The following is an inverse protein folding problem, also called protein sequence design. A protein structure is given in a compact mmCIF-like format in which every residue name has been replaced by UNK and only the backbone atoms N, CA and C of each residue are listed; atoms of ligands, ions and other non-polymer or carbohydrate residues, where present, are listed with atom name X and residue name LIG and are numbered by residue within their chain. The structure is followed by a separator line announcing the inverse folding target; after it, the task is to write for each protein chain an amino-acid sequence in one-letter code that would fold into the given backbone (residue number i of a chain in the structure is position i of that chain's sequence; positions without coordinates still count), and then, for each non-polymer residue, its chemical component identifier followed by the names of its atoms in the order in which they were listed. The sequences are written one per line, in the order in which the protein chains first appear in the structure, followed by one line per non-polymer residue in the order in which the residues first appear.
data_IF_990191793792
#
_entry.id   IF_990191793792
#
_cell.length_a   1.000
_cell.length_b   1.000
_cell.length_c   1.000
_cell.angle_alpha   90.00
_cell.angle_beta   90.00
_cell.angle_gamma   90.00
#
_symmetry.space_group_name_H-M   'P 1'
#
loop_
_entity.id
_entity.type
_entity.pdbx_description
1 polymer ?
#
# COMPACT_ATOMS: atom_id res chain seq x y z
N UNK A 1 -0.61 -30.25 72.67
CA UNK A 1 0.46 -30.90 73.12
C UNK A 1 1.07 -32.04 72.20
N UNK A 2 1.67 -32.41 71.08
CA UNK A 2 2.02 -33.61 70.34
C UNK A 2 1.56 -33.11 68.93
N UNK A 3 2.73 -32.96 68.27
CA UNK A 3 2.71 -33.67 66.51
C UNK A 3 3.39 -34.83 66.51
N UNK A 4 2.53 -35.67 65.24
CA UNK A 4 3.42 -35.90 64.18
C UNK A 4 2.32 -36.75 63.04
N UNK A 5 2.93 -36.63 61.76
CA UNK A 5 2.77 -37.04 60.69
C UNK A 5 1.49 -38.12 60.32
N UNK A 6 0.68 -38.40 59.11
CA UNK A 6 0.94 -39.35 58.08
C UNK A 6 1.69 -38.08 56.55
N UNK A 7 2.35 -39.17 55.67
CA UNK A 7 2.75 -39.55 54.34
C UNK A 7 1.40 -39.27 53.87
N UNK A 8 1.52 -38.86 52.27
CA UNK A 8 1.87 -39.17 50.68
C UNK A 8 2.26 -38.17 49.91
N UNK A 9 3.14 -39.02 48.79
CA UNK A 9 3.56 -38.02 47.89
C UNK A 9 2.69 -37.13 46.61
N UNK A 10 3.23 -35.89 46.18
CA UNK A 10 3.50 -35.80 44.94
C UNK A 10 2.53 -36.26 43.70
N UNK A 11 1.89 -35.44 42.97
CA UNK A 11 1.21 -35.71 41.86
C UNK A 11 1.39 -33.83 41.13
N UNK A 12 1.77 -33.89 40.69
CA UNK A 12 2.18 -32.38 39.35
C UNK A 12 0.93 -31.50 39.48
N UNK A 13 1.08 -30.28 39.75
CA UNK A 13 -0.04 -29.57 39.13
C UNK A 13 0.41 -28.84 37.87
N UNK A 14 -0.01 -28.65 36.89
CA UNK A 14 -0.16 -28.37 35.81
C UNK A 14 0.22 -27.04 35.08
N UNK A 15 0.93 -26.62 34.19
CA UNK A 15 1.44 -25.15 33.77
C UNK A 15 0.26 -24.06 33.77
N UNK A 16 0.46 -22.68 34.15
CA UNK A 16 -0.40 -21.96 34.34
C UNK A 16 -1.09 -21.64 32.89
N UNK A 17 -2.27 -21.27 32.56
CA UNK A 17 -3.37 -20.06 31.13
C UNK A 17 -1.92 -19.33 31.28
N UNK A 18 -1.42 -19.27 29.86
CA UNK A 18 -0.62 -17.77 29.60
C UNK A 18 -2.19 -16.90 29.07
N UNK A 19 -1.75 -16.26 30.12
CA UNK A 19 -2.17 -14.81 29.21
C UNK A 19 -1.84 -14.32 28.34
N UNK A 20 -2.38 -14.08 27.07
CA UNK A 20 -1.33 -13.02 26.40
C UNK A 20 -1.55 -11.70 26.64
N UNK A 21 0.08 -11.67 27.18
CA UNK A 21 0.20 -10.49 26.89
C UNK A 21 1.01 -9.97 25.64
N UNK A 22 0.26 -8.45 25.58
CA UNK A 22 0.05 -7.59 24.69
C UNK A 22 1.52 -6.84 24.87
N UNK A 23 3.10 -7.08 23.50
CA UNK A 23 3.66 -6.52 23.59
C UNK A 23 3.89 -5.33 23.14
N UNK A 24 4.15 -4.48 24.38
CA UNK A 24 4.24 -3.29 23.95
C UNK A 24 5.74 -2.74 24.16
N UNK A 25 6.52 -2.65 22.76
CA UNK A 25 7.63 -1.44 23.31
C UNK A 25 7.44 -0.03 23.07
N UNK A 26 7.75 0.81 23.86
CA UNK A 26 8.21 2.36 23.97
C UNK A 26 9.17 2.51 23.45
N UNK A 27 9.09 3.26 22.10
CA UNK A 27 10.37 4.62 22.10
C UNK A 27 10.46 5.86 21.86
N UNK A 28 10.38 6.91 22.30
CA UNK A 28 9.29 7.89 22.09
C UNK A 28 9.63 9.06 21.38
N UNK A 29 9.95 8.70 20.24
CA UNK A 29 10.47 9.57 19.12
C UNK A 29 9.99 9.07 17.59
N UNK A 30 9.20 7.73 17.42
CA UNK A 30 9.17 7.32 16.18
C UNK A 30 7.35 7.45 16.23
N UNK A 31 6.67 8.16 16.62
CA UNK A 31 5.20 8.10 16.90
C UNK A 31 3.74 8.91 16.17
N UNK A 32 4.44 9.69 15.14
CA UNK A 32 3.37 10.70 14.76
C UNK A 32 3.55 10.64 13.37
N UNK A 33 5.04 10.10 12.05
CA UNK A 33 4.29 9.69 11.40
C UNK A 33 4.91 8.56 10.08
N UNK A 34 4.99 7.95 10.40
CA UNK A 34 5.39 6.40 9.44
C UNK A 34 6.39 5.83 9.63
N UNK A 35 7.40 5.73 10.87
CA UNK A 35 8.58 4.39 10.43
C UNK A 35 8.51 3.13 11.15
N UNK A 36 6.83 2.20 12.17
CA UNK A 36 6.74 1.27 12.71
C UNK A 36 7.10 0.29 11.70
N UNK A 37 6.44 0.33 10.12
CA UNK A 37 6.28 -0.52 9.30
C UNK A 37 7.25 -1.03 8.78
N UNK A 38 8.60 -0.23 8.40
CA UNK A 38 9.44 -0.46 7.82
C UNK A 38 10.03 -1.65 8.56
N UNK A 39 10.46 -1.28 10.10
CA UNK A 39 11.34 -2.08 10.52
C UNK A 39 11.28 -3.47 10.42
N UNK A 40 10.05 -3.97 9.13
CA UNK A 40 10.38 -5.29 8.65
C UNK A 40 10.96 -5.86 8.00
N UNK A 41 12.04 -4.58 7.29
CA UNK A 41 13.09 -4.53 6.50
C UNK A 41 14.18 -5.49 7.06
N UNK A 42 14.67 -5.43 8.53
CA UNK A 42 15.38 -5.88 9.09
C UNK A 42 15.40 -7.39 9.07
N UNK A 43 13.86 -8.08 8.74
CA UNK A 43 13.81 -9.53 8.24
C UNK A 43 13.93 -9.84 6.87
N UNK A 44 13.92 -9.25 6.09
CA UNK A 44 13.92 -9.27 4.48
C UNK A 44 15.66 -9.09 4.16
N UNK A 45 16.47 -7.97 5.32
CA UNK A 45 17.64 -8.16 5.24
C UNK A 45 18.14 -9.62 5.40
N UNK A 46 17.57 -10.36 6.92
CA UNK A 46 18.30 -11.51 7.08
C UNK A 46 17.72 -12.79 6.35
N UNK A 47 16.36 -12.65 5.48
CA UNK A 47 16.68 -13.25 4.45
C UNK A 47 17.07 -13.27 3.38
N UNK A 48 17.63 -11.92 3.06
CA UNK A 48 18.32 -11.55 1.79
C UNK A 48 20.14 -12.35 1.97
N UNK A 49 20.37 -12.71 3.46
CA UNK A 49 21.92 -13.16 4.13
C UNK A 49 21.59 -14.90 3.77
N UNK A 50 20.53 -15.53 3.37
CA UNK A 50 20.61 -16.50 3.06
C UNK A 50 21.31 -17.07 1.79
N UNK A 51 21.88 -17.93 1.40
CA UNK A 51 23.56 -18.48 -0.09
C UNK A 51 22.00 -18.60 -0.79
N UNK A 52 20.77 -19.52 -0.37
CA UNK A 52 19.73 -19.66 -1.25
C UNK A 52 19.10 -18.68 -1.84
N UNK A 53 19.18 -17.73 -1.41
CA UNK A 53 18.42 -16.65 -2.31
C UNK A 53 19.32 -15.53 -2.88
N UNK A 54 18.56 -15.31 -4.30
CA UNK A 54 19.44 -14.39 -4.61
C UNK A 54 18.39 -13.23 -5.42
N UNK A 55 18.64 -11.40 -5.35
CA UNK A 55 17.90 -10.61 -5.80
C UNK A 55 18.68 -10.35 -6.95
N UNK A 56 17.60 -9.89 -7.89
CA UNK A 56 18.18 -9.52 -9.32
C UNK A 56 17.00 -8.08 -9.74
N UNK A 57 17.81 -6.97 -8.79
CA UNK A 57 16.96 -5.26 -8.84
C UNK A 57 16.84 -4.60 -10.62
N UNK A 58 16.09 -4.14 -11.10
CA UNK A 58 16.57 -3.59 -12.23
C UNK A 58 16.00 -3.98 -13.78
N UNK A 59 14.85 -5.21 -13.13
CA UNK A 59 14.49 -6.04 -13.78
C UNK A 59 12.70 -6.38 -13.94
N UNK A 60 12.59 -6.06 -14.69
CA UNK A 60 10.73 -6.07 -15.35
C UNK A 60 10.07 -7.14 -16.32
N UNK A 61 9.37 -7.71 -15.20
CA UNK A 61 9.17 -8.70 -15.68
C UNK A 61 7.55 -9.21 -16.21
N UNK A 62 7.71 -9.32 -17.27
CA UNK A 62 6.50 -9.07 -18.50
C UNK A 62 5.75 -8.08 -18.26
N UNK A 63 4.87 -7.85 -19.04
CA UNK A 63 4.29 -6.71 -19.53
C UNK A 63 3.91 -5.77 -18.54
N UNK A 64 3.91 -4.61 -18.63
CA UNK A 64 3.76 -3.47 -17.47
C UNK A 64 3.14 -2.08 -18.03
N UNK A 65 1.83 -2.11 -17.76
CA UNK A 65 1.61 -0.53 -18.06
C UNK A 65 2.39 0.85 -17.86
N UNK A 66 3.27 0.58 -16.54
CA UNK A 66 3.91 1.74 -16.30
C UNK A 66 5.18 1.50 -16.47
N UNK A 67 5.66 1.02 -17.40
CA UNK A 67 7.57 0.27 -17.81
C UNK A 67 8.44 1.43 -17.23
N UNK A 68 9.27 0.81 -16.69
CA UNK A 68 10.51 1.74 -15.94
C UNK A 68 11.64 1.72 -16.76
N UNK A 69 11.86 2.99 -17.59
CA UNK A 69 12.72 2.86 -19.25
C UNK A 69 14.02 2.32 -18.94
N UNK A 70 14.28 2.30 -17.73
CA UNK A 70 15.72 2.12 -17.77
C UNK A 70 15.92 0.03 -16.76
N UNK A 71 14.69 -0.20 -17.25
CA UNK A 71 15.22 -1.39 -16.39
C UNK A 71 15.17 -2.73 -17.42
N UNK A 72 15.75 -3.40 -17.16
CA UNK A 72 16.01 -4.60 -17.84
C UNK A 72 14.39 -5.36 -18.40
N UNK A 73 13.88 -5.46 -19.54
CA UNK A 73 12.74 -6.13 -20.16
C UNK A 73 12.88 -7.33 -19.73
N UNK A 74 12.25 -8.32 -19.15
CA UNK A 74 12.73 -9.57 -18.94
C UNK A 74 11.05 -10.11 -19.50
N UNK A 75 10.88 -10.83 -20.65
CA UNK A 75 9.71 -11.69 -20.78
C UNK A 75 9.39 -12.83 -20.18
N UNK A 76 8.06 -12.94 -19.55
CA UNK A 76 7.73 -13.70 -18.33
C UNK A 76 8.05 -15.52 -19.41
N UNK A 77 8.09 -15.33 -20.30
CA UNK A 77 8.35 -16.69 -20.75
C UNK A 77 9.77 -17.47 -20.61
N UNK A 78 10.74 -16.32 -20.44
CA UNK A 78 12.10 -16.33 -19.88
C UNK A 78 12.11 -17.11 -18.70
N UNK A 79 11.47 -16.66 -17.60
CA UNK A 79 11.21 -17.34 -16.22
C UNK A 79 10.58 -18.51 -16.35
N UNK A 80 9.51 -18.71 -17.22
CA UNK A 80 9.05 -19.79 -17.73
C UNK A 80 10.02 -21.03 -17.72
N UNK A 81 11.03 -20.86 -18.60
CA UNK A 81 11.98 -22.17 -19.12
C UNK A 81 12.76 -22.22 -18.48
N UNK A 82 13.18 -21.23 -16.95
CA UNK A 82 14.37 -21.31 -16.50
C UNK A 82 13.88 -21.92 -15.07
N UNK A 83 12.54 -21.52 -14.30
CA UNK A 83 12.41 -22.25 -13.19
C UNK A 83 11.11 -23.02 -13.06
N UNK A 84 11.39 -24.23 -11.80
CA UNK A 84 10.42 -24.84 -11.65
C UNK A 84 9.48 -24.53 -11.12
N UNK A 85 8.36 -23.06 -10.42
CA UNK A 85 7.81 -22.65 -9.70
C UNK A 85 7.60 -21.29 -9.63
N UNK A 86 6.64 -20.76 -9.78
CA UNK A 86 6.79 -19.17 -10.45
C UNK A 86 5.65 -18.63 -8.86
N UNK A 87 6.28 -17.34 -8.28
CA UNK A 87 5.40 -16.75 -7.32
C UNK A 87 5.21 -15.34 -7.74
N UNK A 88 3.79 -14.47 -8.09
CA UNK A 88 3.66 -13.49 -8.25
C UNK A 88 3.28 -12.37 -6.74
N UNK A 89 4.31 -11.98 -6.38
CA UNK A 89 4.23 -11.62 -5.27
C UNK A 89 4.03 -9.56 -6.03
N UNK A 90 3.89 -9.56 -7.31
CA UNK A 90 4.27 -7.96 -8.08
C UNK A 90 3.11 -6.72 -7.33
N UNK A 91 2.32 -7.50 -6.02
CA UNK A 91 1.27 -6.47 -6.10
C UNK A 91 0.03 -5.71 -6.67
N UNK A 92 -0.44 -4.35 -6.29
CA UNK A 92 -1.28 -3.96 -7.33
C UNK A 92 -0.60 -2.82 -7.42
N UNK A 93 0.02 -2.16 -8.79
CA UNK A 93 0.60 -1.25 -9.12
C UNK A 93 -0.44 -0.14 -9.89
N UNK A 94 -1.30 -0.36 -10.39
CA UNK A 94 -2.04 0.65 -10.95
C UNK A 94 -3.23 1.26 -10.11
N UNK A 95 -3.41 2.38 -10.34
CA UNK A 95 -4.47 3.34 -9.43
C UNK A 95 -5.62 2.97 -9.98
N UNK A 96 -7.03 2.89 -9.53
CA UNK A 96 -8.41 2.59 -9.48
C UNK A 96 -9.23 4.02 -9.80
N UNK A 97 -9.04 4.25 -11.33
CA UNK A 97 -9.95 5.37 -11.80
C UNK A 97 -11.24 5.64 -11.26
N UNK A 98 -11.80 6.36 -11.20
CA UNK A 98 -13.41 6.96 -11.15
C UNK A 98 -13.85 7.71 -12.74
N UNK A 99 -14.75 7.22 -13.08
CA UNK A 99 -15.66 7.36 -14.44
C UNK A 99 -15.62 9.24 -14.53
N UNK A 100 -16.04 9.38 -13.45
CA UNK A 100 -16.72 10.66 -13.11
C UNK A 100 -15.49 11.67 -12.84
N UNK A 101 -14.33 11.23 -12.56
CA UNK A 101 -12.94 12.24 -12.30
C UNK A 101 -11.90 11.65 -13.26
N UNK A 102 -11.81 11.39 -14.71
CA UNK A 102 -10.83 11.86 -15.37
C UNK A 102 -9.82 12.28 -15.22
N UNK A 103 -8.58 11.59 -14.85
CA UNK A 103 -7.01 12.36 -15.21
C UNK A 103 -6.98 13.53 -15.84
N UNK A 104 -6.90 14.68 -14.84
CA UNK A 104 -6.08 16.35 -14.94
C UNK A 104 -5.52 17.07 -14.80
N UNK A 105 -4.67 18.15 -14.76
CA UNK A 105 -4.28 19.35 -14.36
C UNK A 105 -4.74 19.58 -12.70
N UNK A 106 -6.12 18.99 -12.56
CA UNK A 106 -7.03 19.34 -11.22
C UNK A 106 -7.39 18.51 -10.69
N UNK A 107 -7.34 16.99 -11.40
CA UNK A 107 -7.93 15.44 -10.62
C UNK A 107 -6.40 14.49 -10.84
N UNK A 108 -5.87 14.11 -10.11
CA UNK A 108 -4.85 13.10 -10.30
C UNK A 108 -4.93 12.17 -9.38
N UNK A 109 -4.32 11.05 -9.50
CA UNK A 109 -4.47 9.65 -8.55
C UNK A 109 -3.46 9.67 -7.26
N UNK A 110 -4.22 9.27 -6.33
CA UNK A 110 -3.23 9.22 -4.82
C UNK A 110 -2.19 8.72 -5.35
N UNK A 111 -1.39 7.61 -6.30
CA UNK A 111 -0.67 6.51 -5.99
C UNK A 111 0.49 7.83 -6.72
N UNK A 112 0.03 8.63 -7.42
CA UNK A 112 1.13 9.85 -8.24
C UNK A 112 1.60 10.46 -7.35
N UNK A 113 0.94 11.19 -6.33
CA UNK A 113 1.28 11.93 -5.56
C UNK A 113 2.38 11.09 -4.56
N UNK A 114 1.90 10.24 -3.73
CA UNK A 114 2.71 9.11 -3.06
C UNK A 114 4.07 8.72 -3.92
N UNK A 115 4.16 7.99 -5.26
CA UNK A 115 5.33 8.32 -5.79
C UNK A 115 6.32 9.42 -6.15
N UNK A 116 5.58 10.88 -6.20
CA UNK A 116 6.25 11.88 -5.93
C UNK A 116 7.21 12.06 -4.65
N UNK A 117 6.28 11.93 -3.72
CA UNK A 117 7.17 12.39 -2.53
C UNK A 117 7.35 11.16 -2.07
N UNK A 118 7.78 9.99 -2.63
CA UNK A 118 8.56 9.01 -2.37
C UNK A 118 9.88 9.16 -3.11
N UNK A 119 9.90 9.79 -4.28
CA UNK A 119 10.69 9.59 -5.37
C UNK A 119 10.81 8.39 -6.31
N UNK A 120 9.78 7.91 -6.20
CA UNK A 120 9.49 6.43 -7.36
C UNK A 120 10.05 6.53 -8.67
N UNK A 121 10.58 5.48 -9.17
CA UNK A 121 11.17 6.43 -10.69
C UNK A 121 10.25 5.91 -11.71
N UNK A 122 9.34 6.12 -11.42
CA UNK A 122 7.09 6.58 -12.41
C UNK A 122 7.16 7.96 -11.65
N UNK A 123 7.59 8.69 -10.70
CA UNK A 123 7.23 9.21 -9.55
C UNK A 123 6.98 10.67 -11.49
N UNK A 124 6.00 11.54 -11.47
CA UNK A 124 5.34 12.64 -12.50
C UNK A 124 6.29 13.90 -11.21
N UNK A 125 6.13 14.85 -12.50
CA UNK A 125 5.75 16.29 -11.69
C UNK A 125 4.99 16.77 -10.53
N UNK A 126 5.20 17.12 -9.53
CA UNK A 126 4.61 17.46 -8.46
C UNK A 126 2.94 18.54 -9.06
N UNK A 127 2.49 18.73 -8.68
CA UNK A 127 1.08 19.68 -8.67
C UNK A 127 1.81 20.52 -7.87
N UNK A 128 1.53 21.82 -8.93
CA UNK A 128 1.92 23.14 -8.50
C UNK A 128 1.24 23.39 -7.00
N UNK A 129 1.83 23.33 -5.63
CA UNK A 129 0.94 23.27 -4.47
C UNK A 129 1.51 24.73 -3.88
N UNK A 130 2.32 25.44 -4.87
CA UNK A 130 2.52 27.17 -4.26
C UNK A 130 0.99 27.63 -4.74
N UNK A 131 -0.16 27.53 -5.77
CA UNK A 131 -1.08 27.94 -6.30
C UNK A 131 -2.20 27.24 -5.37
N UNK A 132 -2.30 25.95 -5.22
CA UNK A 132 -3.20 24.83 -4.20
C UNK A 132 -3.41 25.56 -3.06
N UNK A 133 -4.54 25.75 -2.84
CA UNK A 133 -5.32 25.84 -1.47
C UNK A 133 -5.81 24.81 -0.83
N UNK A 134 -7.09 24.56 -1.34
CA UNK A 134 -7.63 23.14 -1.46
C UNK A 134 -7.49 22.13 -1.97
N UNK A 135 -6.96 20.89 -1.31
CA UNK A 135 -7.10 19.58 -1.81
C UNK A 135 -8.13 18.80 -1.17
N UNK A 136 -8.77 18.44 -2.26
CA UNK A 136 -10.10 16.86 -2.05
C UNK A 136 -9.48 15.62 -2.19
N UNK A 137 -9.63 14.70 -1.35
CA UNK A 137 -9.14 13.37 -1.16
C UNK A 137 -10.72 12.41 -1.17
N UNK A 138 -10.54 11.73 -2.62
CA UNK A 138 -11.61 11.17 -2.94
C UNK A 138 -11.37 9.51 -1.79
N UNK A 139 -12.14 9.19 -0.93
CA UNK A 139 -11.64 8.15 -0.08
C UNK A 139 -11.31 8.29 0.67
N UNK A 140 -11.66 7.53 2.08
CA UNK A 140 -11.44 7.82 3.73
C UNK A 140 -10.51 6.04 3.90
N UNK A 141 -9.50 6.17 3.33
CA UNK A 141 -8.73 4.96 3.78
C UNK A 141 -7.10 5.63 4.57
N UNK A 142 -6.36 4.54 4.84
CA UNK A 142 -5.07 5.46 5.16
C UNK A 142 -4.23 6.15 4.16
N UNK A 143 -4.37 5.71 3.40
CA UNK A 143 -3.48 6.61 1.98
C UNK A 143 -4.06 7.97 2.26
N UNK A 144 -4.70 8.81 2.23
CA UNK A 144 -6.12 9.91 2.48
C UNK A 144 -5.37 10.48 3.62
N UNK A 145 -5.67 9.86 4.95
CA UNK A 145 -4.77 10.39 5.69
C UNK A 145 -3.14 10.29 5.92
N UNK A 146 -2.67 9.61 4.84
CA UNK A 146 -1.06 10.06 4.78
C UNK A 146 -0.67 11.41 4.09
N UNK A 147 -1.47 11.67 2.63
CA UNK A 147 -1.46 12.33 1.94
C UNK A 147 -1.88 13.33 2.83
N UNK A 148 -2.92 13.95 3.36
CA UNK A 148 -3.26 15.10 4.12
C UNK A 148 -2.46 15.13 5.15
N UNK A 149 -1.38 13.94 6.13
CA UNK A 149 -0.30 14.55 6.91
C UNK A 149 0.57 15.26 5.94
N UNK A 150 1.27 14.36 5.17
CA UNK A 150 2.16 15.07 4.07
C UNK A 150 1.81 16.44 3.69
N UNK A 151 0.60 17.35 3.61
CA UNK A 151 0.42 18.33 3.04
C UNK A 151 0.44 19.30 4.48
N UNK A 152 -0.47 18.37 5.23
CA UNK A 152 -0.96 19.71 6.56
C UNK A 152 0.51 19.62 7.71
N UNK A 153 1.51 19.00 7.72
CA UNK A 153 2.73 19.31 8.60
C UNK A 153 3.67 20.15 8.49
N UNK A 154 4.52 20.53 9.35
CA UNK A 154 5.32 21.53 9.09
C UNK A 154 6.46 20.73 8.67
N UNK A 155 7.31 21.39 7.67
CA UNK A 155 8.25 21.23 6.64
C UNK A 155 9.44 20.30 7.68
N UNK A 156 9.84 21.91 8.88
CA UNK A 156 10.94 21.50 9.95
C UNK A 156 10.70 20.12 10.35
N UNK A 157 8.76 19.53 10.40
CA UNK A 157 9.18 18.18 11.39
C UNK A 157 9.65 17.00 10.61
N UNK A 158 8.74 17.15 9.07
CA UNK A 158 8.94 16.40 7.65
C UNK A 158 10.67 16.38 7.62
N UNK A 159 11.29 17.25 7.41
CA UNK A 159 12.88 16.89 7.36
C UNK A 159 13.58 16.28 8.33
N UNK A 160 13.13 16.03 9.08
CA UNK A 160 13.73 15.42 9.80
C UNK A 160 13.67 13.45 9.28
N UNK A 161 12.86 12.84 9.06
CA UNK A 161 13.15 12.07 8.13
C UNK A 161 12.80 11.52 6.42
N UNK A 162 12.98 10.47 5.90
CA UNK A 162 13.14 10.12 5.11
C UNK A 162 12.62 10.72 3.73
N UNK A 163 12.25 12.07 3.70
CA UNK A 163 11.12 12.79 2.32
C UNK A 163 12.75 13.58 2.00
N UNK A 164 12.76 13.15 0.67
CA UNK A 164 13.54 13.86 -0.22
C UNK A 164 13.84 15.51 -0.27
N UNK A 165 15.08 15.92 -0.27
CA UNK A 165 15.47 17.01 -0.31
C UNK A 165 14.49 17.94 -1.65
N UNK A 166 14.18 17.41 -2.92
CA UNK A 166 13.76 18.11 -3.95
C UNK A 166 11.94 18.16 -3.66
N UNK A 167 11.47 17.09 -3.02
CA UNK A 167 10.00 16.92 -1.68
C UNK A 167 9.57 18.19 -0.97
N UNK A 168 10.98 17.65 -0.09
CA UNK A 168 10.57 19.23 1.10
C UNK A 168 10.68 20.70 0.33
N UNK A 169 11.06 21.06 -0.58
CA UNK A 169 11.45 22.11 -1.18
C UNK A 169 10.04 22.52 -1.72
N UNK A 170 9.70 21.90 -2.29
CA UNK A 170 8.22 21.97 -3.25
C UNK A 170 7.22 22.27 -1.76
N UNK A 171 7.18 21.64 -0.63
CA UNK A 171 6.01 21.21 0.15
C UNK A 171 6.54 22.27 1.38
N UNK A 172 7.61 23.10 1.11
CA UNK A 172 8.02 24.51 1.96
C UNK A 172 7.25 26.07 1.49
N UNK A 173 7.04 25.49 -0.07
CA UNK A 173 6.32 26.61 -0.59
C UNK A 173 5.13 26.34 -1.32
N UNK A 174 4.12 25.39 -0.45
CA UNK A 174 3.37 25.08 -0.34
C UNK A 174 2.14 26.03 -0.17
N UNK A 175 0.64 26.50 -0.52
CA UNK A 175 -0.16 27.11 -0.08
C UNK A 175 -1.16 26.46 0.52
N UNK A 176 -1.48 24.97 0.68
CA UNK A 176 -2.12 23.97 1.47
C UNK A 176 -2.63 24.73 1.95
N UNK A 177 -4.02 24.92 2.52
CA UNK A 177 -4.14 25.10 3.58
C UNK A 177 -5.32 24.34 4.30
N UNK A 178 -6.00 23.55 3.58
CA UNK A 178 -7.58 23.28 3.68
C UNK A 178 -7.55 21.46 2.73
N UNK A 179 -7.63 20.22 3.79
CA UNK A 179 -7.55 19.38 3.23
C UNK A 179 -9.21 18.72 3.55
N UNK A 180 -10.05 18.32 2.29
CA UNK A 180 -11.32 17.31 2.35
C UNK A 180 -10.63 16.15 2.14
N UNK A 181 -11.16 15.11 3.12
CA UNK A 181 -11.79 14.21 3.04
C UNK A 181 -13.29 13.41 2.23
N UNK A 182 -13.35 12.87 1.37
CA UNK A 182 -14.69 13.05 0.66
C UNK A 182 -15.21 11.02 0.76
N UNK A 183 -16.06 10.65 1.68
CA UNK A 183 -16.47 9.60 1.61
C UNK A 183 -17.65 9.31 1.53
N UNK A 184 -18.21 8.34 0.56
CA UNK A 184 -19.43 8.06 -0.31
C UNK A 184 -20.14 7.02 0.88
N UNK A 185 -19.84 6.83 2.37
CA UNK A 185 -20.65 6.24 3.47
C UNK A 185 -20.29 6.43 4.50
N UNK A 186 -20.57 5.97 5.59
CA UNK A 186 -20.67 7.06 6.97
C UNK A 186 -19.32 6.61 7.33
N UNK A 187 -19.45 7.48 8.77
CA UNK A 187 -18.13 7.03 9.97
C UNK A 187 -17.87 5.41 10.64
N UNK A 188 -18.86 4.64 10.21
CA UNK A 188 -19.12 3.23 10.62
C UNK A 188 -18.17 2.52 9.96
N UNK A 189 -18.32 2.66 8.45
CA UNK A 189 -17.65 2.09 7.11
C UNK A 189 -16.43 2.71 6.67
N UNK A 190 -15.65 3.60 7.84
CA UNK A 190 -14.13 4.02 7.43
C UNK A 190 -13.22 2.90 7.39
N UNK A 191 -12.37 2.98 6.31
CA UNK A 191 -11.38 2.45 6.11
C UNK A 191 -10.43 2.68 6.92
N UNK A 192 -9.64 3.77 6.97
CA UNK A 192 -8.81 4.23 7.80
C UNK A 192 -8.59 3.51 9.29
N UNK A 193 -7.79 3.22 10.00
CA UNK A 193 -7.46 2.91 11.17
C UNK A 193 -7.36 3.55 12.31
N UNK A 194 -8.03 3.33 13.51
CA UNK A 194 -7.60 4.13 14.57
C UNK A 194 -6.27 5.07 15.30
N UNK A 195 -5.33 4.08 14.21
CA UNK A 195 -4.00 4.27 14.90
C UNK A 195 -3.75 5.60 13.72
N UNK A 196 -3.70 5.73 12.27
CA UNK A 196 -4.28 7.00 11.24
C UNK A 196 -4.81 8.19 11.65
N UNK A 197 -6.07 7.76 12.22
CA UNK A 197 -6.89 8.59 12.50
C UNK A 197 -6.25 9.48 13.77
N UNK A 198 -5.98 8.80 14.61
CA UNK A 198 -5.24 9.15 15.84
C UNK A 198 -4.07 10.56 15.74
N UNK A 199 -3.75 10.32 14.68
CA UNK A 199 -1.98 11.35 14.17
C UNK A 199 -2.79 12.18 13.23
N UNK A 200 -3.73 12.49 12.90
CA UNK A 200 -4.73 12.91 12.47
C UNK A 200 -5.44 13.97 13.36
N UNK A 201 -5.76 13.64 13.83
CA UNK A 201 -6.52 14.42 15.71
C UNK A 201 -5.54 15.24 16.31
N UNK A 202 -4.34 14.60 16.38
CA UNK A 202 -2.98 15.42 16.87
C UNK A 202 -2.04 15.72 16.40
N UNK A 203 -2.49 16.37 14.68
CA UNK A 203 -1.67 17.06 14.09
C UNK A 203 -1.10 18.64 14.88
N UNK A 204 -0.31 18.72 15.18
CA UNK A 204 0.24 20.27 16.40
C UNK A 204 -0.37 21.77 15.40
N UNK A 205 -0.52 21.28 13.77
CA UNK A 205 -0.37 22.68 12.89
C UNK A 205 -1.94 22.54 12.22
N UNK A 206 -2.50 21.74 12.61
CA UNK A 206 -3.97 21.44 12.17
C UNK A 206 -5.23 21.47 12.53
N UNK A 207 -6.41 21.79 12.64
CA UNK A 207 -7.47 21.35 13.36
C UNK A 207 -8.41 20.80 12.21
N UNK A 208 -9.16 20.15 13.28
CA UNK A 208 -10.46 19.37 12.15
C UNK A 208 -11.44 20.25 12.16
N UNK A 209 -12.33 20.58 10.79
CA UNK A 209 -13.52 20.85 10.80
C UNK A 209 -14.81 20.01 11.14
N UNK A 210 -15.35 20.87 12.62
CA UNK A 210 -16.28 19.54 13.26
C UNK A 210 -16.96 18.95 12.66
N UNK A 211 -17.59 17.46 12.43
CA UNK A 211 -18.76 16.74 12.09
C UNK A 211 -20.07 17.54 12.37
N UNK A 212 -21.28 17.35 11.98
CA UNK A 212 -22.24 17.99 12.12
C UNK A 212 -23.13 16.55 13.28
N UNK A 213 -23.51 17.44 14.79
CA UNK A 213 -24.02 16.88 15.84
C UNK A 213 -25.07 15.53 15.19
N UNK A 214 -25.91 15.47 14.46
CA UNK A 214 -27.16 14.30 13.24
C UNK A 214 -26.17 13.78 13.06
N UNK A 215 -25.38 13.96 12.28
CA UNK A 215 -24.01 12.40 11.59
C UNK A 215 -23.48 12.07 12.98
N UNK A 216 -23.07 12.19 13.81
CA UNK A 216 -22.82 11.70 14.92
C UNK A 216 -23.71 11.16 15.77
N UNK A 217 -24.70 11.66 15.91
CA UNK A 217 -25.99 10.76 17.11
C UNK A 217 -26.68 9.77 16.43
N UNK A 218 -26.36 9.94 14.73
CA UNK A 218 -27.21 9.01 13.53
C UNK A 218 -26.23 7.48 13.82
N UNK A 219 -25.18 8.05 13.84
CA UNK A 219 -24.12 6.37 13.70
C UNK A 219 -23.60 5.61 15.82
N UNK A 220 -24.33 6.85 16.20
CA UNK A 220 -23.94 5.95 17.60
C UNK A 220 -25.61 5.72 18.23
N UNK A 221 -26.15 5.75 17.26
CA UNK A 221 -27.78 5.09 17.86
C UNK A 221 -27.59 3.72 16.75
N UNK A 222 -26.64 2.98 15.94
CA UNK A 222 -26.82 2.16 15.45
C UNK A 222 -26.85 0.57 17.08
N UNK A 223 -27.29 -0.08 16.41
CA UNK A 223 -27.76 -1.20 17.38
C UNK A 223 -26.88 -2.14 17.84
N UNK A 224 -25.58 -2.25 17.04
CA UNK A 224 -24.96 -3.13 17.56
C UNK A 224 -23.44 -2.34 16.76
N UNK A 225 -22.84 -2.08 17.27
CA UNK A 225 -21.68 -1.26 17.37
C UNK A 225 -20.16 -1.92 17.64
N UNK A 226 -19.09 -2.47 16.90
CA UNK A 226 -18.09 -2.84 17.21
C UNK A 226 -17.30 -1.85 17.90
N UNK A 227 -16.57 -2.76 18.77
CA UNK A 227 -15.46 -2.27 19.86
C UNK A 227 -14.93 -1.31 19.31
N UNK A 228 -14.36 -1.62 18.23
CA UNK A 228 -12.85 -0.56 16.68
C UNK A 228 -14.23 0.28 16.80
N UNK A 229 -15.40 0.57 15.94
CA UNK A 229 -16.10 1.27 15.33
C UNK A 229 -16.37 2.15 16.83
N UNK A 230 -16.97 2.19 18.20
CA UNK A 230 -17.19 2.49 18.98
C UNK A 230 -15.89 3.81 19.46
N UNK A 231 -15.00 3.31 19.45
CA UNK A 231 -13.27 4.15 19.43
C UNK A 231 -13.59 5.38 18.60
N UNK A 232 -13.79 4.59 17.10
CA UNK A 232 -14.08 5.49 15.85
C UNK A 232 -14.61 7.04 16.28
N UNK A 233 -15.73 6.61 16.68
CA UNK A 233 -16.61 7.61 16.88
C UNK A 233 -16.64 8.41 17.84
N UNK A 234 -15.88 7.88 19.01
CA UNK A 234 -15.57 8.47 20.51
C UNK A 234 -14.51 9.87 19.84
N UNK A 235 -13.55 9.02 19.17
CA UNK A 235 -12.75 10.24 18.82
C UNK A 235 -12.93 11.28 17.72
N UNK A 236 -13.76 10.82 16.74
CA UNK A 236 -14.59 12.02 15.87
C UNK A 236 -15.16 12.71 17.07
N UNK A 237 -16.02 12.28 17.67
CA UNK A 237 -16.92 13.24 18.45
C UNK A 237 -16.09 14.31 19.41
N UNK A 238 -15.01 13.78 20.11
CA UNK A 238 -13.91 14.44 20.28
C UNK A 238 -13.08 15.59 19.54
N UNK A 239 -13.25 15.28 18.38
CA UNK A 239 -12.46 16.23 17.58
C UNK A 239 -11.23 16.27 17.29
N UNK A 240 -10.44 17.19 16.90
CA UNK A 240 -9.16 17.05 16.91
C UNK A 240 -8.28 17.97 18.33
N UNK A 241 -7.07 17.67 18.55
CA UNK A 241 -6.53 18.78 19.58
C UNK A 241 -6.60 20.23 19.32
N UNK A 242 -6.50 20.39 18.59
CA UNK A 242 -6.41 22.11 18.35
C UNK A 242 -8.20 22.08 17.66
N UNK A 243 -8.43 23.82 18.62
CA UNK A 243 -10.19 23.68 18.28
C UNK A 243 -10.13 24.35 16.81
N UNK A 244 -11.07 24.26 15.96
CA UNK A 244 -11.30 24.63 15.09
C UNK A 244 -11.27 25.93 14.65
N UNK A 245 -10.62 26.92 13.98
CA UNK A 245 -10.32 27.84 13.82
C UNK A 245 -8.96 28.58 14.65
N UNK A 246 -8.62 27.67 15.78
CA UNK A 246 -7.43 27.76 16.15
C UNK A 246 -5.64 28.20 15.20
N UNK A 247 -5.67 27.36 14.07
CA UNK A 247 -5.08 27.01 13.52
C UNK A 247 -4.92 27.58 12.44
N UNK A 248 -4.18 28.12 11.36
CA UNK A 248 -4.08 28.18 10.19
C UNK A 248 -4.43 27.35 8.88
N UNK A 249 -3.92 25.67 9.24
CA UNK A 249 -4.17 24.95 8.62
C UNK A 249 -5.70 23.95 9.18
N UNK A 250 -6.09 23.46 8.06
CA UNK A 250 -7.74 22.67 8.35
C UNK A 250 -7.56 21.63 7.43
N UNK A 251 -8.48 20.76 8.30
CA UNK A 251 -8.69 19.33 7.36
C UNK A 251 -10.30 18.90 7.72
N UNK A 252 -11.51 18.40 6.64
CA UNK A 252 -12.48 18.00 6.72
C UNK A 252 -12.93 16.17 6.49
N UNK A 253 -13.54 15.57 7.59
CA UNK A 253 -14.29 14.43 7.06
C UNK A 253 -16.00 14.80 6.02
N UNK A 254 -15.91 14.64 4.68
CA UNK A 254 -17.19 14.52 4.27
C UNK A 254 -18.17 13.18 4.09
N UNK A 255 -18.65 12.70 5.23
CA UNK A 255 -19.42 11.54 4.86
C UNK A 255 -20.37 11.74 4.08
N UNK A 256 -20.77 10.43 3.51
CA UNK A 256 -22.01 10.13 2.94
C UNK A 256 -21.86 10.76 1.60
N UNK A 257 -20.94 11.35 0.58
CA UNK A 257 -21.06 12.18 -0.44
C UNK A 257 -19.68 11.29 -1.77
N UNK A 258 -20.56 10.91 -2.81
CA UNK A 258 -20.02 10.36 -3.95
C UNK A 258 -19.88 11.43 -5.00
N UNK A 259 -18.62 11.32 -5.53
CA UNK A 259 -18.37 12.46 -6.89
C UNK A 259 -19.32 11.88 -8.02
N UNK A 260 -19.81 12.80 -8.25
CA UNK A 260 -20.36 12.57 -9.99
C UNK A 260 -19.78 13.71 -11.47
N UNK A 261 -18.78 14.33 -11.10
CA UNK A 261 -17.91 15.22 -11.69
C UNK A 261 -17.43 16.09 -11.58
N UNK A 262 -16.60 16.78 -12.08
CA UNK A 262 -15.39 17.81 -11.82
C UNK A 262 -15.53 19.29 -13.05
N UNK A 263 -16.15 20.23 -12.62
CA UNK A 263 -16.05 20.95 -13.52
C UNK A 263 -14.51 21.63 -13.75
N UNK A 264 -13.92 22.25 -14.49
CA UNK A 264 -12.30 22.80 -14.45
C UNK A 264 -12.67 24.29 -14.63
N UNK A 265 -11.60 25.02 -13.54
CA UNK A 265 -11.81 25.98 -13.79
C UNK A 265 -12.25 27.02 -15.44
N UNK A 266 -12.80 28.45 -14.91
CA UNK A 266 -12.70 29.04 -15.40
C UNK A 266 -12.07 30.47 -15.62
N UNK A 267 -12.36 31.67 -16.13
CA UNK A 267 -11.76 33.04 -16.25
C UNK A 267 -12.78 33.93 -14.85
N UNK A 268 -13.90 33.60 -15.23
CA UNK A 268 -14.95 33.66 -13.39
C UNK A 268 -14.97 33.11 -12.40
N UNK A 269 -14.20 31.76 -12.87
CA UNK A 269 -14.20 30.60 -11.65
C UNK A 269 -12.50 30.04 -11.10
N UNK A 270 -12.32 30.60 -10.53
CA UNK A 270 -10.56 30.76 -10.85
C UNK A 270 -9.93 29.33 -10.22
N UNK A 271 -11.09 28.27 -9.30
CA UNK A 271 -11.14 27.14 -8.28
C UNK A 271 -12.33 26.04 -9.81
N UNK A 272 -11.54 24.72 -9.22
CA UNK A 272 -12.46 23.65 -10.07
C UNK A 272 -13.35 23.78 -9.07
N UNK A 273 -14.68 23.03 -9.78
CA UNK A 273 -15.94 22.22 -8.77
C UNK A 273 -16.22 21.00 -9.04
N UNK A 274 -15.84 20.36 -7.46
CA UNK A 274 -16.25 19.40 -7.50
C UNK A 274 -17.79 18.72 -7.32
N UNK A 275 -18.39 18.29 -8.29
CA UNK A 275 -20.00 17.85 -8.44
C UNK A 275 -20.18 16.62 -7.30
N UNK A 276 -20.91 16.39 -5.71
CA UNK A 276 -20.84 15.53 -5.07
C UNK A 276 -22.16 15.16 -4.98
N UNK A 277 -23.10 13.76 -5.85
CA UNK A 277 -24.25 13.18 -5.17
C UNK A 277 -24.08 13.09 -3.58
N UNK A 278 -24.97 13.21 -2.57
CA UNK A 278 -25.41 12.73 -1.03
C UNK A 278 -25.80 11.25 -1.61
N UNK A 279 -25.37 10.77 -0.60
CA UNK A 279 -25.64 9.19 -0.36
C UNK A 279 -26.42 8.67 0.95
N UNK A 280 -26.74 7.64 0.98
CA UNK A 280 -26.82 7.03 1.99
C UNK A 280 -25.98 5.20 2.18
N UNK A 281 -26.64 4.68 2.94
CA UNK A 281 -25.60 3.04 3.14
C UNK A 281 -27.16 2.27 3.02
N UNK A 282 -27.01 1.57 1.82
CA UNK A 282 -28.21 0.35 2.12
C UNK A 282 -27.91 -0.36 2.75
N UNK A 283 -29.26 -0.98 3.77
CA UNK A 283 -29.08 -1.59 4.89
C UNK A 283 -29.16 -3.06 4.32
N UNK A 284 -29.52 -3.62 2.86
CA UNK A 284 -29.47 -4.78 2.64
C UNK A 284 -27.61 -5.18 1.78
N UNK A 285 -27.71 -4.14 1.09
CA UNK A 285 -26.74 -4.58 0.27
C UNK A 285 -24.45 -3.30 0.83
N UNK A 286 -25.10 -2.89 1.26
CA UNK A 286 -24.53 -2.01 2.32
C UNK A 286 -23.42 -0.98 1.77
N UNK A 287 -24.45 -1.05 0.21
CA UNK A 287 -23.61 -0.03 -0.79
C UNK A 287 -23.89 1.03 -0.39
N UNK A 288 -23.43 2.67 -1.21
CA UNK A 288 -23.89 3.85 -0.94
C UNK A 288 -24.75 4.07 -2.26
N UNK A 289 -25.90 4.18 -2.22
CA UNK A 289 -27.10 4.57 -3.25
C UNK A 289 -27.23 6.29 -3.02
N UNK A 290 -27.28 7.34 -3.87
CA UNK A 290 -27.64 8.24 -3.91
C UNK A 290 -29.16 8.63 -3.46
N UNK A 291 -29.37 9.77 -2.68
CA UNK A 291 -30.58 10.39 -2.33
C UNK A 291 -31.22 11.26 -3.45
N UNK A 292 -30.65 11.37 -4.46
CA UNK A 292 -30.91 12.71 -5.08
C UNK A 292 -30.71 13.95 -4.97
N UNK A 293 -29.94 14.43 -3.83
CA UNK A 293 -29.58 15.22 -3.33
C UNK A 293 -28.19 15.86 -4.01
N UNK A 294 -27.92 17.10 -4.03
CA UNK A 294 -26.26 16.91 -4.78
C UNK A 294 -26.02 18.20 -3.80
N UNK A 295 -24.45 18.87 -4.27
CA UNK A 295 -24.01 19.66 -3.98
C UNK A 295 -22.48 20.31 -4.64
N UNK A 296 -22.29 21.40 -4.52
CA UNK A 296 -20.97 21.47 -4.99
C UNK A 296 -19.81 21.99 -3.53
N UNK A 297 -18.41 21.41 -4.30
CA UNK A 297 -17.29 21.99 -3.41
C UNK A 297 -16.29 22.16 -4.30
N UNK A 298 -15.68 23.67 -3.82
CA UNK A 298 -14.69 24.51 -5.01
C UNK A 298 -13.62 23.84 -3.92
N UNK A 299 -12.44 23.96 -5.09
CA UNK A 299 -11.09 22.79 -4.84
C UNK A 299 -9.94 23.44 -6.14
N UNK A 300 -9.01 23.23 -5.67
CA UNK A 300 -7.89 23.53 -6.62
C UNK A 300 -7.51 22.44 -7.03
N UNK A 301 -7.76 21.03 -6.18
CA UNK A 301 -7.19 19.98 -6.47
C UNK A 301 -7.49 18.96 -6.25
N UNK A 302 -8.22 17.67 -7.09
CA UNK A 302 -8.20 16.20 -6.77
C UNK A 302 -7.88 15.53 -6.52
N UNK A 303 -7.47 14.88 -5.42
CA UNK A 303 -6.95 13.62 -5.53
C UNK A 303 -7.40 12.43 -5.35
N UNK A 304 -7.89 11.49 -6.15
CA UNK A 304 -8.40 9.70 -6.48
C UNK A 304 -7.74 8.99 -5.12
N UNK A 305 -7.94 8.81 -4.30
CA UNK A 305 -7.60 7.23 -3.12
C UNK A 305 -8.91 6.38 -3.28
N UNK A 306 -8.56 5.58 -4.35
CA UNK A 306 -10.28 4.55 -4.75
C UNK A 306 -9.18 3.02 -4.30
N UNK A 307 -8.02 3.23 -4.14
CA UNK A 307 -7.54 1.73 -3.66
C UNK A 307 -6.67 1.53 -5.14
N UNK A 308 -6.08 0.50 -5.13
CA UNK A 308 -5.59 -0.22 -6.55
C UNK A 308 -5.74 -0.90 -7.06
N UNK A 309 -5.05 -1.92 -8.26
CA UNK A 309 -5.25 -3.04 -8.87
C UNK A 309 -3.96 -3.60 -9.57
N UNK A 310 -3.98 -4.53 -10.22
CA UNK A 310 -2.85 -5.24 -10.48
C UNK A 310 -2.59 -5.04 -11.78
N UNK A 311 -1.73 -4.87 -12.93
CA UNK A 311 -1.37 -5.02 -14.17
C UNK A 311 -2.30 -5.97 -14.89
N UNK A 312 -3.31 -5.28 -16.03
CA UNK A 312 -3.93 -6.52 -16.58
C UNK A 312 -3.36 -7.11 -17.67
N UNK A 313 -1.96 -7.36 -17.76
CA UNK A 313 -1.45 -7.98 -18.83
C UNK A 313 -1.15 -9.20 -18.63
N UNK A 314 -1.67 -10.13 -17.91
CA UNK A 314 -1.55 -11.84 -18.02
C UNK A 314 -3.08 -12.31 -18.19
N UNK A 315 -3.06 -13.22 -18.89
CA UNK A 315 -4.49 -13.92 -19.16
C UNK A 315 -4.58 -14.54 -17.87
N UNK A 316 -4.42 -14.58 -16.52
CA UNK A 316 -5.11 -15.15 -15.48
C UNK A 316 -5.01 -13.72 -14.30
N UNK A 317 -5.09 -12.71 -15.10
CA UNK A 317 -5.97 -11.39 -14.45
C UNK A 317 -7.35 -11.66 -14.37
N UNK A 318 -8.08 -11.19 -13.60
CA UNK A 318 -9.30 -10.95 -13.19
C UNK A 318 -9.75 -9.47 -13.36
N UNK A 319 -10.87 -9.19 -14.47
CA UNK A 319 -10.92 -7.52 -14.45
C UNK A 319 -11.91 -7.28 -13.08
N UNK A 320 -12.94 -8.06 -13.04
CA UNK A 320 -13.85 -8.39 -11.88
C UNK A 320 -12.97 -8.14 -10.72
N UNK A 321 -12.17 -9.08 -9.97
CA UNK A 321 -11.37 -8.86 -8.75
C UNK A 321 -10.50 -7.77 -8.93
N UNK A 322 -10.08 -7.38 -9.96
CA UNK A 322 -9.12 -6.60 -10.52
C UNK A 322 -7.55 -6.69 -9.88
N UNK A 323 -7.68 -8.05 -9.81
CA UNK A 323 -5.91 -8.91 -9.03
C UNK A 323 -6.42 -10.18 -10.05
N UNK A 324 -4.85 -11.21 -9.49
CA UNK A 324 -4.60 -12.34 -10.57
C UNK A 324 -5.51 -13.41 -9.84
N UNK A 325 -6.58 -13.78 -10.58
CA UNK A 325 -7.34 -15.13 -10.18
C UNK A 325 -6.20 -16.20 -9.83
N UNK A 326 -6.69 -16.78 -8.47
CA UNK A 326 -5.95 -17.95 -7.31
C UNK A 326 -7.22 -18.52 -6.56
N UNK A 327 -6.71 -19.67 -6.37
CA UNK A 327 -7.15 -20.40 -5.22
C UNK A 327 -6.16 -21.00 -4.09
N UNK A 328 -6.25 -20.37 -3.01
CA UNK A 328 -5.67 -20.41 -2.22
C UNK A 328 -3.47 -20.30 -2.49
N UNK A 329 -3.94 -19.14 -3.23
CA UNK A 329 -2.25 -18.55 -4.11
C UNK A 329 -2.13 -19.54 -5.42
N UNK A 330 -2.62 -20.63 -5.62
CA UNK A 330 -2.50 -20.90 -6.74
C UNK A 330 -2.94 -20.64 -7.67
N UNK A 331 -2.53 -20.04 -8.80
CA UNK A 331 -2.83 -19.30 -10.20
C UNK A 331 -3.84 -20.03 -10.61
N UNK A 332 -5.20 -19.32 -11.07
CA UNK A 332 -6.26 -20.20 -12.14
C UNK A 332 -6.27 -19.20 -13.40
N UNK A 333 -6.56 -20.25 -14.27
CA UNK A 333 -6.42 -19.84 -15.52
C UNK A 333 -8.23 -19.10 -15.66
N UNK A 334 -8.43 -18.17 -17.42
CA UNK A 334 -9.94 -17.89 -17.21
C UNK A 334 -10.65 -18.98 -17.38
N UNK A 335 -9.98 -20.20 -17.54
CA UNK A 335 -11.22 -21.09 -17.96
C UNK A 335 -11.37 -22.19 -16.51
N UNK A 336 -11.28 -21.83 -15.32
CA UNK A 336 -10.64 -22.04 -13.98
C UNK A 336 -9.88 -23.78 -13.72
N UNK A 337 -9.15 -23.96 -14.46
CA UNK A 337 -8.13 -24.59 -14.35
C UNK A 337 -7.20 -24.11 -13.63
N UNK A 338 -6.43 -25.10 -12.48
CA UNK A 338 -5.38 -24.49 -11.60
C UNK A 338 -4.06 -24.26 -12.33
N UNK A 339 -2.73 -23.56 -12.74
CA UNK A 339 -1.74 -23.63 -13.46
C UNK A 339 -0.67 -24.12 -12.33
N UNK A 340 -0.23 -25.50 -12.90
CA UNK A 340 0.78 -25.90 -11.84
C UNK A 340 2.08 -25.23 -11.59
N UNK A 341 2.38 -25.47 -10.76
CA UNK A 341 3.74 -24.26 -10.43
C UNK A 341 3.28 -23.31 -10.11
N UNK A 342 2.34 -22.53 -10.49
CA UNK A 342 2.08 -20.82 -10.92
C UNK A 342 1.53 -20.59 -9.67
N UNK A 343 2.05 -19.66 -8.65
CA UNK A 343 1.45 -18.79 -7.37
C UNK A 343 1.26 -17.63 -7.66
N UNK A 344 0.45 -16.84 -6.66
CA UNK A 344 0.20 -15.96 -6.26
C UNK A 344 0.29 -15.03 -4.60
N UNK A 345 0.79 -13.73 -4.16
CA UNK A 345 0.69 -13.66 -2.58
C UNK A 345 0.55 -12.16 -2.57
N UNK A 346 0.08 -11.89 -1.49
CA UNK A 346 0.08 -10.66 -1.33
C UNK A 346 -1.32 -9.46 -2.41
N UNK A 347 -1.05 -8.40 -2.27
CA UNK A 347 -2.14 -8.01 -3.46
C UNK A 347 -1.85 -8.32 -4.51
N UNK A 348 -1.33 -9.10 -5.10
CA UNK A 348 -1.51 -9.78 -6.72
C UNK A 348 -2.49 -10.48 -6.34
N UNK A 349 -2.66 -11.83 -5.56
CA UNK A 349 -3.64 -12.30 -5.09
C UNK A 349 -5.07 -12.09 -4.31
N UNK A 350 -4.89 -11.05 -3.86
CA UNK A 350 -5.95 -10.85 -2.63
C UNK A 350 -6.52 -9.38 -3.17
N UNK A 351 -5.74 -8.69 -3.93
CA UNK A 351 -6.10 -7.05 -4.20
C UNK A 351 -5.36 -6.17 -3.40
N UNK A 352 -5.57 -5.36 -3.31
CA UNK A 352 -5.37 -3.72 -2.15
C UNK A 352 -5.68 -3.56 -1.55
N UNK A 353 -5.76 -4.74 -0.61
CA UNK A 353 -6.48 -4.57 1.23
C UNK A 353 -5.73 -5.21 1.64
N UNK A 354 -6.00 -4.56 3.13
CA UNK A 354 -5.39 -5.47 4.16
C UNK A 354 -3.76 -4.47 4.51
N UNK A 355 -3.11 -4.74 6.21
CA UNK A 355 -2.01 -4.25 6.44
C UNK A 355 -0.50 -5.01 5.99
N UNK A 356 0.39 -4.94 6.53
CA UNK A 356 1.49 -5.60 6.21
C UNK A 356 1.45 -7.00 6.99
N UNK A 357 1.43 -7.40 8.19
CA UNK A 357 1.03 -8.57 8.97
C UNK A 357 -0.12 -9.18 8.23
N UNK A 358 -1.11 -9.21 7.16
CA UNK A 358 -2.29 -10.08 6.71
C UNK A 358 -1.61 -10.31 5.66
N UNK A 359 -0.58 -9.38 4.74
CA UNK A 359 0.47 -10.09 3.29
C UNK A 359 1.24 -10.99 3.88
N UNK A 360 1.88 -10.57 5.37
CA UNK A 360 2.61 -11.66 5.83
C UNK A 360 2.45 -13.26 6.12
N UNK A 361 1.06 -13.24 6.69
CA UNK A 361 -0.13 -14.71 6.81
C UNK A 361 -0.25 -15.31 5.70
N UNK A 362 -1.07 -14.54 4.37
CA UNK A 362 -0.96 -14.92 3.28
C UNK A 362 -0.04 -15.54 2.69
N UNK A 363 1.08 -14.47 2.23
CA UNK A 363 2.73 -15.40 2.31
C UNK A 363 3.20 -16.81 2.74
N UNK A 364 2.81 -17.28 3.85
CA UNK A 364 3.19 -18.55 4.72
C UNK A 364 2.50 -19.24 4.07
N UNK A 365 0.88 -18.77 3.87
CA UNK A 365 -0.39 -19.89 3.51
C UNK A 365 0.05 -20.19 1.59
N UNK A 366 0.80 -19.62 1.21
CA UNK A 366 1.21 -20.03 -0.08
C UNK A 366 2.35 -20.53 -0.21
N UNK A 367 3.24 -20.22 0.49
CA UNK A 367 4.53 -21.34 1.39
C UNK A 367 4.20 -22.77 1.66
N UNK A 368 2.71 -22.82 2.15
CA UNK A 368 3.09 -23.95 2.78
C UNK A 368 1.81 -24.74 1.60
N UNK A 369 1.32 -24.34 0.43
CA UNK A 369 0.78 -25.34 -0.51
C UNK A 369 1.70 -25.28 -1.31
N UNK A 370 3.03 -24.64 -1.94
CA UNK A 370 3.66 -24.97 -2.41
C UNK A 370 4.71 -26.05 -1.74
N UNK A 371 4.67 -26.04 -0.61
CA UNK A 371 5.73 -27.40 0.01
C UNK A 371 4.56 -28.30 -0.40
N UNK A 372 3.41 -28.42 0.13
CA UNK A 372 2.31 -29.46 -0.36
C UNK A 372 1.96 -30.14 -1.39
N UNK A 373 2.32 -29.36 -2.53
CA UNK A 373 2.20 -29.26 -4.15
C UNK A 373 3.55 -30.24 -4.45
N UNK A 374 4.83 -30.24 -3.78
CA UNK A 374 5.98 -30.48 -4.25
C UNK A 374 5.50 -31.92 -3.91
N UNK A 375 5.59 -32.03 -1.96
CA UNK A 375 5.59 -33.54 -1.99
C UNK A 375 4.97 -34.39 -2.19
N UNK A 376 3.59 -33.70 -3.11
CA UNK A 376 2.30 -34.80 -3.42
C UNK A 376 2.65 -35.22 -4.63
N UNK A 377 3.83 -34.99 -5.45
CA UNK A 377 3.99 -35.50 -6.94
C UNK A 377 2.27 -34.84 -7.73
N UNK A 378 1.86 -34.22 -7.41
CA UNK A 378 1.13 -33.65 -8.20
C UNK A 378 1.85 -32.75 -9.38
N UNK A 379 3.17 -32.48 -9.35
CA UNK A 379 3.81 -31.50 -9.74
C UNK A 379 4.35 -32.67 -11.41
N UNK A 380 4.16 -34.07 -11.80
CA UNK A 380 4.44 -34.14 -12.93
C UNK A 380 3.35 -34.14 -14.00
N UNK A 381 3.09 -32.69 -14.68
CA UNK A 381 2.44 -32.31 -15.48
C UNK A 381 2.47 -33.17 -16.69
N UNK A 382 1.89 -34.01 -17.33
CA UNK A 382 2.44 -34.84 -17.94
C UNK A 382 2.04 -34.17 -19.28
N UNK A 383 3.11 -34.31 -20.50
CA UNK A 383 3.35 -33.70 -22.03
C UNK A 383 1.94 -33.20 -22.69
N UNK A 384 1.06 -33.61 -22.45
CA UNK A 384 -0.92 -33.69 -22.67
C UNK A 384 -1.35 -32.88 -21.97
N UNK A 385 -0.54 -32.55 -20.47
CA UNK A 385 -1.29 -31.28 -19.41
C UNK A 385 -0.70 -29.95 -20.13
N UNK A 386 0.61 -30.05 -20.43
CA UNK A 386 1.64 -29.40 -20.22
C UNK A 386 1.24 -28.46 -21.68
N UNK A 387 0.98 -28.99 -22.78
CA UNK A 387 0.37 -28.80 -24.09
C UNK A 387 -1.28 -27.92 -24.04
N UNK A 388 -1.36 -28.30 -23.44
CA UNK A 388 -2.96 -27.44 -22.98
C UNK A 388 -2.94 -26.80 -22.21
N UNK A 389 -1.99 -26.57 -20.85
CA UNK A 389 -1.85 -25.31 -20.55
C UNK A 389 -1.39 -24.48 -20.91
N UNK A 390 -0.13 -24.36 -21.86
CA UNK A 390 0.40 -23.63 -23.09
C UNK A 390 -0.62 -22.67 -23.84
N UNK A 391 -1.27 -23.46 -24.34
CA UNK A 391 -2.91 -22.90 -24.98
C UNK A 391 -3.42 -22.36 -24.56
N UNK A 392 -3.49 -22.62 -23.28
CA UNK A 392 -5.10 -22.00 -22.31
C UNK A 392 -4.56 -20.57 -22.17
N UNK A 393 -2.86 -20.52 -21.60
CA UNK A 393 -1.85 -18.70 -20.71
C UNK A 393 -1.08 -18.62 -21.78
N UNK A 394 -0.91 -18.65 -23.01
CA UNK A 394 0.24 -18.60 -23.76
C UNK A 394 2.03 -18.03 -23.40
N UNK A 395 1.97 -19.22 -22.30
CA UNK A 395 3.20 -19.60 -21.89
C UNK A 395 4.04 -20.78 -21.74
N UNK A 396 5.54 -20.98 -22.12
CA UNK A 396 5.47 -22.31 -22.01
C UNK A 396 5.54 -22.95 -20.54
N UNK A 397 6.15 -24.39 -20.87
CA UNK A 397 5.04 -24.89 -19.49
C UNK A 397 6.48 -24.83 -18.69
N UNK A 398 6.60 -24.75 -17.25
CA UNK A 398 7.54 -24.61 -16.42
C UNK A 398 8.66 -25.51 -16.33
N UNK A 399 10.02 -25.10 -15.80
CA UNK A 399 11.14 -26.20 -16.25
C UNK A 399 10.95 -27.13 -15.11
N UNK A 400 10.66 -28.29 -15.36
CA UNK A 400 10.95 -29.47 -13.86
C UNK A 400 11.77 -29.83 -13.82
N UNK A 401 13.08 -29.52 -14.20
CA UNK A 401 14.34 -30.07 -13.69
C UNK A 401 15.42 -28.78 -14.24
N UNK A 402 15.21 -27.50 -13.64
CA UNK A 402 16.17 -26.43 -13.44
C UNK A 402 17.71 -26.47 -13.01
N UNK A 403 18.68 -25.99 -13.78
CA UNK A 403 19.94 -25.99 -12.70
C UNK A 403 19.84 -24.78 -11.99
N UNK A 404 19.99 -24.89 -10.83
CA UNK A 404 19.83 -24.36 -9.70
C UNK A 404 20.76 -23.12 -10.19
N UNK A 405 21.78 -22.65 -10.53
CA UNK A 405 22.99 -21.75 -10.62
C UNK A 405 22.71 -20.87 -11.69
N UNK A 406 21.88 -21.77 -12.29
CA UNK A 406 21.52 -20.75 -13.63
C UNK A 406 20.70 -19.45 -14.01
N UNK A 407 20.70 -18.57 -14.61
CA UNK A 407 19.96 -17.41 -14.77
C UNK A 407 19.18 -17.81 -16.24
N UNK A 408 18.40 -16.84 -16.56
CA UNK A 408 17.95 -16.18 -18.15
C UNK A 408 18.81 -15.55 -18.30
N UNK A 409 19.07 -15.74 -19.49
CA UNK A 409 20.69 -15.64 -20.31
C UNK A 409 20.34 -13.66 -20.07
N UNK A 410 19.22 -13.22 -20.59
CA UNK A 410 19.29 -12.16 -19.97
C UNK A 410 19.37 -11.23 -19.15
N UNK A 411 19.17 -12.22 -17.89
CA UNK A 411 19.34 -11.31 -16.31
C UNK A 411 21.04 -11.33 -16.76
N UNK A 412 22.01 -12.65 -16.73
CA UNK A 412 22.87 -13.12 -16.90
C UNK A 412 24.09 -12.10 -17.57
N UNK A 413 23.64 -11.97 -18.75
CA UNK A 413 24.40 -10.77 -19.90
C UNK A 413 24.42 -9.03 -19.01
N UNK A 414 22.78 -9.00 -18.84
CA UNK A 414 22.64 -7.76 -18.23
C UNK A 414 23.05 -7.90 -16.53
N UNK A 415 23.66 -8.33 -16.22
CA UNK A 415 24.37 -8.53 -14.51
C UNK A 415 25.85 -8.40 -14.86
N UNK A 416 26.14 -8.99 -15.82
CA UNK A 416 27.93 -8.86 -16.12
C UNK A 416 27.99 -7.74 -16.88
N UNK A 417 27.22 -6.87 -17.76
CA UNK A 417 26.97 -5.20 -18.14
C UNK A 417 26.86 -4.46 -17.37
N UNK A 418 26.52 -4.76 -16.06
CA UNK A 418 26.21 -4.39 -14.53
C UNK A 418 24.75 -3.36 -14.80
N UNK A 419 23.89 -3.97 -15.59
CA UNK A 419 22.43 -2.91 -15.62
C UNK A 419 21.83 -3.73 -14.58
N UNK A 420 21.75 -4.94 -14.27
CA UNK A 420 21.26 -5.52 -13.22
C UNK A 420 21.79 -5.50 -11.66
N UNK A 421 21.40 -4.75 -10.45
CA UNK A 421 21.52 -4.41 -9.45
C UNK A 421 21.51 -6.11 -8.15
N UNK A 422 22.14 -6.89 -8.06
CA UNK A 422 22.32 -7.46 -7.34
C UNK A 422 22.05 -7.01 -5.65
N UNK A 423 22.02 -7.52 -4.37
CA UNK A 423 21.49 -7.39 -3.41
C UNK A 423 22.50 -6.75 -2.67
N UNK A 424 24.39 -7.25 -2.81
CA UNK A 424 25.20 -6.60 -2.86
C UNK A 424 25.53 -4.41 -2.92
N UNK A 425 24.83 -4.61 -4.51
CA UNK A 425 24.74 -3.32 -4.95
C UNK A 425 23.43 -2.44 -4.25
N UNK A 426 22.51 -2.76 -3.87
CA UNK A 426 21.79 -2.55 -3.11
C UNK A 426 21.99 -2.28 -1.44
N UNK A 427 22.28 -3.25 -1.16
CA UNK A 427 23.55 -2.49 0.83
C UNK A 427 24.83 -1.55 0.43
N UNK A 428 25.40 -1.13 -0.75
CA UNK A 428 25.97 -0.36 -0.65
C UNK A 428 25.30 1.05 -1.10
N UNK A 429 24.06 1.17 -1.74
CA UNK A 429 22.85 2.46 -2.17
C UNK A 429 22.38 2.34 -0.51
N UNK A 430 22.03 1.91 0.21
CA UNK A 430 21.26 2.13 1.42
C UNK A 430 22.00 2.32 2.20
N UNK A 431 23.59 1.96 2.21
CA UNK A 431 24.38 2.69 2.98
C UNK A 431 24.68 3.71 2.84
N UNK A 432 24.98 3.79 1.75
CA UNK A 432 25.40 5.33 1.36
C UNK A 432 24.21 6.79 1.42
N UNK A 433 22.72 6.31 1.25
CA UNK A 433 21.31 6.71 1.43
C UNK A 433 21.19 7.64 3.04
N UNK A 434 21.62 6.48 3.96
CA UNK A 434 21.48 6.34 5.39
C UNK A 434 23.34 7.97 5.58
N UNK A 435 24.56 7.35 5.51
CA UNK A 435 25.09 8.21 5.47
C UNK A 435 25.19 9.76 4.87
N UNK A 436 24.13 9.46 3.57
CA UNK A 436 23.91 11.32 3.57
C UNK A 436 22.90 11.80 4.17
N UNK A 437 21.89 11.04 4.53
CA UNK A 437 20.55 11.51 5.94
C UNK A 437 21.08 11.49 6.85
N UNK A 438 22.21 10.71 7.89
CA UNK A 438 23.20 11.45 8.92
C UNK A 438 23.65 12.83 8.79
N UNK A 439 24.57 12.76 7.89
CA UNK A 439 25.56 14.71 7.55
C UNK A 439 24.15 15.41 7.38
N UNK A 440 23.22 15.25 6.96
CA UNK A 440 22.06 16.28 7.40
C UNK A 440 21.01 16.30 8.00
N UNK A 441 21.44 15.16 9.08
CA UNK A 441 20.03 15.20 10.28
C UNK A 441 19.49 14.52 10.01
N UNK A 442 18.84 13.62 9.13
CA UNK A 442 17.53 12.66 8.85
C UNK A 442 17.91 11.54 8.98
N UNK A 443 16.65 10.72 8.63
CA UNK A 443 16.91 9.29 9.20
C UNK A 443 17.63 8.93 7.56
N UNK A 444 17.37 9.32 6.35
CA UNK A 444 17.88 8.69 5.02
C UNK A 444 17.82 10.08 4.08
N UNK A 445 18.78 10.26 2.95
CA UNK A 445 18.73 11.12 2.29
C UNK A 445 18.19 9.75 0.73
N UNK A 446 17.45 9.71 0.01
CA UNK A 446 17.08 9.04 -1.15
C UNK A 446 17.55 9.64 -2.46
N UNK A 447 18.36 8.33 -3.24
CA UNK A 447 19.09 9.05 -4.27
C UNK A 447 18.09 8.40 -5.42
N UNK A 448 18.73 9.38 -6.49
CA UNK A 448 17.86 9.24 -8.14
C UNK A 448 18.60 8.24 -8.93
N UNK A 449 17.88 7.16 -9.78
CA UNK A 449 18.43 6.68 -10.68
C UNK A 449 20.01 6.58 -11.26
N UNK A 450 20.09 8.26 -11.78
CA UNK A 450 21.67 8.14 -11.85
C UNK A 450 22.61 8.41 -10.82
N UNK A 451 22.19 8.85 -9.84
CA UNK A 451 23.37 8.93 -8.62
C UNK A 451 23.66 7.85 -8.06
N UNK A 452 22.39 6.57 -7.75
CA UNK A 452 22.72 5.46 -7.87
C UNK A 452 23.34 4.66 -8.29
N UNK A 453 23.21 4.79 -9.63
CA UNK A 453 23.97 4.06 -10.86
C UNK A 453 25.57 4.63 -10.95
N UNK A 454 25.68 5.57 -10.50
CA UNK A 454 27.34 6.51 -10.50
C UNK A 454 27.84 5.20 -9.29
N UNK A 455 27.39 5.58 -8.03
CA UNK A 455 27.68 4.73 -6.82
C UNK A 455 28.41 2.99 -7.24
N UNK A 456 27.46 2.04 -7.53
CA UNK A 456 27.55 0.63 -8.09
C UNK A 456 28.07 0.56 -9.52
N UNK A 457 29.10 1.60 -9.99
CA UNK A 457 29.41 1.36 -11.64
C UNK A 457 30.15 0.57 -11.12
N UNK A 458 30.63 -0.39 -11.46
CA UNK A 458 31.68 -1.54 -11.67
C UNK A 458 32.75 -0.74 -12.43
N UNK A 459 34.39 -0.77 -11.79
CA UNK A 459 35.43 0.31 -12.61
C UNK A 459 35.33 -0.42 -13.60
#
# INVERSE_FOLDING_TARGET
MGSTWPCTLRSRPGPPRSQGKSITVQSHARNEYCPPVKNCTSKFDEAADDPRLRFFGNVEVGDSANSIPHALQLPLSSIFRDYSHVVFATGCTLPTMHAALPPSEHCISALSLVHWYTQHPTAGSPPPLDKIKHVSLIGNGNVSLDIARMLLTNVNVLARYDVPKPVLDVLASSAVNHVSIVARRGPLEAAFTMKELREMINLPEASMVPLGPTLLADATSAPSLTRQQSRVLQLLQKGSKNAHGTTRKTWSLDFFRSPIGLVQPTTSRPSAQLSLAHTAVDPITQRAVPTGETSTLSTDLVVTSLGFRAEPTVTFYDPGLRHLRNIAGRVVSSTGAVLPHVYASGWAANGAKGVLATTMMDAYGVAEQIIADWKTGKSSVSSADAERDHEVHGLPPLNTEPDLDSLPEEVQRALEQGFVTDYSDWRTINAEEIKKGQELGKERERMGWAEARQLIKRP
#
